data_IF_243722947956
#
_entry.id   IF_243722947956
#
_cell.length_a   1.000
_cell.length_b   1.000
_cell.length_c   1.000
_cell.angle_alpha   90.00
_cell.angle_beta   90.00
_cell.angle_gamma   90.00
#
_symmetry.space_group_name_H-M   'P 1'
#
loop_
_entity.id
_entity.type
_entity.pdbx_description
1 polymer ?
#
# COMPACT_ATOMS: atom_id res chain seq x y z
N UNK A 1 -7.54 4.90 42.16
CA UNK A 1 -6.75 2.78 42.35
C UNK A 1 -6.30 2.88 41.11
N UNK A 2 -4.82 2.63 40.55
CA UNK A 2 -4.51 2.46 39.42
C UNK A 2 -4.65 0.78 39.47
N UNK A 3 -5.32 0.62 38.52
CA UNK A 3 -5.55 -1.05 37.88
C UNK A 3 -4.26 -1.41 37.61
N UNK A 4 -3.65 -2.42 38.63
CA UNK A 4 -2.40 -3.52 37.72
C UNK A 4 -3.07 -4.08 37.09
N UNK A 5 -2.39 -4.14 35.80
CA UNK A 5 -2.46 -4.67 34.73
C UNK A 5 -2.19 -5.91 34.38
N UNK A 6 -2.50 -6.97 34.86
CA UNK A 6 -1.73 -8.40 35.09
C UNK A 6 -0.40 -8.29 33.51
N UNK A 7 0.62 -8.95 34.42
CA UNK A 7 1.35 -9.59 33.30
C UNK A 7 1.49 -10.81 32.90
N UNK A 8 1.44 -10.66 31.27
CA UNK A 8 1.00 -12.12 30.15
C UNK A 8 2.43 -12.35 30.15
N UNK A 9 3.13 -13.24 30.31
CA UNK A 9 4.74 -13.70 29.93
C UNK A 9 4.91 -14.15 28.36
N UNK A 10 3.06 -14.50 27.96
CA UNK A 10 3.42 -14.74 26.25
C UNK A 10 3.00 -13.36 25.29
N UNK A 11 2.97 -12.35 26.20
CA UNK A 11 2.50 -11.28 25.55
C UNK A 11 3.22 -10.72 24.22
N UNK A 12 4.54 -11.03 24.45
CA UNK A 12 5.62 -10.55 23.41
C UNK A 12 6.57 -11.59 22.78
N UNK A 13 5.39 -13.07 22.82
CA UNK A 13 6.41 -14.12 22.32
C UNK A 13 6.57 -14.19 20.08
N UNK A 14 5.21 -13.08 19.83
CA UNK A 14 5.36 -12.97 18.61
C UNK A 14 6.13 -11.66 18.28
N UNK A 15 6.89 -10.67 19.19
CA UNK A 15 7.84 -9.73 19.06
C UNK A 15 8.77 -10.03 18.20
N UNK A 16 9.97 -9.32 17.11
CA UNK A 16 10.67 -9.74 16.92
C UNK A 16 11.80 -9.79 17.77
N UNK A 17 13.19 -10.43 17.56
CA UNK A 17 13.78 -10.36 18.62
C UNK A 17 14.63 -8.80 18.61
N UNK A 18 14.88 -8.47 19.75
CA UNK A 18 15.66 -6.88 20.35
C UNK A 18 16.57 -6.81 18.67
N UNK A 19 16.75 -5.97 17.79
CA UNK A 19 17.37 -5.23 16.79
C UNK A 19 17.27 -6.23 15.48
N UNK A 20 16.26 -7.28 15.29
CA UNK A 20 16.13 -8.11 14.14
C UNK A 20 14.30 -6.92 13.41
N UNK A 21 14.86 -6.79 12.44
CA UNK A 21 13.75 -6.26 11.45
C UNK A 21 12.82 -7.32 11.06
N UNK A 22 11.67 -7.13 11.13
CA UNK A 22 10.58 -7.78 10.57
C UNK A 22 10.92 -8.05 9.07
N UNK A 23 10.90 -9.11 8.53
CA UNK A 23 10.99 -9.51 7.28
C UNK A 23 10.50 -9.06 6.52
N UNK A 24 10.37 -8.78 5.51
CA UNK A 24 9.63 -7.93 4.08
C UNK A 24 8.40 -8.94 3.37
N UNK A 25 6.94 -8.80 3.67
CA UNK A 25 6.64 -9.69 2.89
C UNK A 25 6.12 -9.72 1.30
N UNK A 26 7.25 -10.42 0.70
CA UNK A 26 7.44 -10.48 -0.72
C UNK A 26 6.09 -11.37 -1.59
N UNK A 27 5.25 -10.86 -2.36
CA UNK A 27 4.70 -11.47 -3.39
C UNK A 27 4.38 -10.89 -5.03
N UNK A 28 5.40 -11.85 -5.22
CA UNK A 28 6.04 -11.46 -6.26
C UNK A 28 4.02 -12.20 -7.52
N UNK A 29 3.43 -13.01 -7.15
CA UNK A 29 2.12 -13.42 -7.73
C UNK A 29 0.81 -11.87 -7.87
N UNK A 30 0.88 -11.84 -6.59
CA UNK A 30 0.27 -10.13 -6.17
C UNK A 30 0.41 -8.97 -6.72
N UNK A 31 2.21 -8.86 -7.28
CA UNK A 31 2.48 -7.64 -8.03
C UNK A 31 2.32 -7.94 -9.36
N UNK A 32 2.65 -9.49 -10.25
CA UNK A 32 1.57 -9.63 -11.38
C UNK A 32 0.04 -9.11 -11.99
N UNK A 33 -0.17 -9.63 -10.78
CA UNK A 33 -1.96 -9.31 -10.77
C UNK A 33 -2.05 -8.55 -11.07
N UNK A 34 -1.39 -7.14 -10.12
CA UNK A 34 -1.64 -5.48 -10.28
C UNK A 34 -1.39 -5.15 -11.59
N UNK A 35 -0.13 -5.48 -11.92
CA UNK A 35 -0.01 -5.17 -13.67
C UNK A 35 -1.16 -5.53 -14.74
N UNK A 36 -1.92 -6.02 -14.60
CA UNK A 36 -3.24 -6.33 -15.15
C UNK A 36 -4.39 -5.58 -14.90
N UNK A 37 -4.77 -4.86 -13.87
CA UNK A 37 -5.58 -4.03 -13.10
C UNK A 37 -5.55 -3.24 -14.21
N UNK A 38 -6.84 -2.14 -14.37
CA UNK A 38 -6.56 -0.31 -14.66
C UNK A 38 -6.18 0.36 -14.12
N UNK A 39 -5.27 1.23 -14.07
CA UNK A 39 -5.16 2.37 -13.50
C UNK A 39 -5.84 2.67 -12.30
N UNK A 40 -5.69 3.12 -10.92
CA UNK A 40 -6.49 3.47 -10.06
C UNK A 40 -7.09 4.97 -10.12
N UNK A 41 -6.76 6.13 -11.22
CA UNK A 41 -6.58 7.47 -11.37
C UNK A 41 -6.96 7.31 -12.55
N UNK A 42 -6.64 6.91 -13.47
CA UNK A 42 -6.89 7.29 -15.24
C UNK A 42 -8.13 6.17 -15.38
N UNK A 43 -7.92 4.97 -14.68
CA UNK A 43 -8.75 3.70 -15.75
C UNK A 43 -8.10 3.11 -16.73
N UNK A 44 -6.76 3.92 -16.89
CA UNK A 44 -6.45 3.30 -18.37
C UNK A 44 -5.39 2.07 -17.89
N UNK A 45 -4.86 1.55 -19.43
CA UNK A 45 -3.79 0.25 -19.39
C UNK A 45 -2.94 0.91 -20.14
N UNK A 46 -1.38 0.58 -20.53
CA UNK A 46 -1.33 -0.09 -19.29
C UNK A 46 -0.21 0.28 -18.07
N UNK A 47 0.11 -0.59 -17.07
CA UNK A 47 0.25 0.45 -15.65
C UNK A 47 1.19 -0.78 -14.32
N UNK A 48 1.71 0.01 -14.35
CA UNK A 48 3.01 -0.24 -13.03
C UNK A 48 2.29 -0.23 -11.65
N UNK A 49 3.15 -1.52 -10.85
CA UNK A 49 2.60 -1.60 -10.02
C UNK A 49 3.33 -1.09 -8.58
N UNK A 50 2.67 0.19 -8.64
CA UNK A 50 3.17 1.04 -7.53
C UNK A 50 3.28 1.24 -5.91
N UNK A 51 4.37 1.01 -5.64
CA UNK A 51 4.55 1.17 -4.03
C UNK A 51 4.33 2.30 -3.35
N UNK A 52 3.72 2.28 -2.19
CA UNK A 52 3.35 3.44 -1.57
C UNK A 52 3.99 3.20 -0.45
N UNK A 53 5.22 4.46 -0.39
CA UNK A 53 6.87 4.48 0.33
C UNK A 53 6.02 5.60 2.24
N UNK A 54 5.22 6.36 1.87
CA UNK A 54 5.02 6.60 2.88
C UNK A 54 4.31 6.00 4.17
N UNK A 55 5.05 6.83 5.55
CA UNK A 55 4.62 5.97 6.59
C UNK A 55 3.26 6.19 7.06
N UNK A 56 1.52 5.50 7.78
CA UNK A 56 0.84 5.65 8.16
C UNK A 56 0.42 4.78 9.25
N UNK A 57 0.31 5.71 10.62
CA UNK A 57 -0.10 4.95 11.37
C UNK A 57 -1.04 4.47 11.81
N UNK A 58 -2.44 5.13 11.30
CA UNK A 58 -3.55 4.59 11.28
C UNK A 58 -4.09 2.86 10.58
N UNK A 59 -2.92 2.98 9.49
CA UNK A 59 -2.95 1.58 8.85
C UNK A 59 -1.89 0.50 9.44
N UNK A 60 -1.17 1.02 10.74
CA UNK A 60 0.00 0.32 10.85
C UNK A 60 1.01 0.29 9.83
N UNK A 61 1.28 0.92 8.72
CA UNK A 61 2.02 1.25 8.02
C UNK A 61 3.56 1.83 8.55
N UNK A 62 4.51 1.14 9.14
CA UNK A 62 5.49 1.82 9.40
C UNK A 62 6.43 2.14 8.46
N UNK A 63 7.26 3.06 8.94
CA UNK A 63 8.28 3.63 8.14
C UNK A 63 9.20 3.19 7.00
N UNK A 64 9.14 3.63 5.77
CA UNK A 64 10.04 2.85 4.53
C UNK A 64 11.50 3.79 4.65
N UNK A 65 11.81 4.60 5.73
CA UNK A 65 13.08 4.93 5.61
C UNK A 65 14.19 3.83 5.58
N UNK A 66 15.80 4.43 5.58
CA UNK A 66 16.73 3.06 5.75
C UNK A 66 16.95 2.19 4.28
N UNK A 67 16.65 2.21 3.41
CA UNK A 67 16.88 1.11 2.36
C UNK A 67 15.81 0.24 2.60
N UNK A 68 14.77 0.37 3.31
CA UNK A 68 13.90 -0.83 3.65
C UNK A 68 12.65 -0.61 2.84
N UNK A 69 12.58 -1.80 1.58
CA UNK A 69 11.67 -2.00 0.65
C UNK A 69 10.09 -2.20 1.32
N UNK A 70 9.22 -1.11 0.73
CA UNK A 70 8.05 -1.36 1.15
C UNK A 70 7.01 -3.07 1.02
N UNK A 71 6.22 -3.24 1.57
CA UNK A 71 5.66 -4.89 1.62
C UNK A 71 4.67 -4.88 0.65
N UNK A 72 4.92 -5.99 -0.41
CA UNK A 72 3.69 -5.62 -1.83
C UNK A 72 2.49 -5.34 -1.53
N UNK A 73 2.46 -5.99 -0.47
CA UNK A 73 0.86 -5.10 0.46
C UNK A 73 0.16 -3.75 0.25
N UNK A 74 1.49 -2.91 0.18
CA UNK A 74 1.53 -1.60 0.09
C UNK A 74 1.16 -1.49 -1.88
N UNK A 75 0.64 -2.00 -2.65
CA UNK A 75 1.00 -1.70 -4.08
C UNK A 75 -0.35 -1.36 -4.58
N UNK A 76 -0.22 -0.33 -5.78
CA UNK A 76 -1.50 0.16 -6.22
C UNK A 76 -1.40 0.28 -7.84
N UNK A 77 -2.47 0.01 -8.64
CA UNK A 77 -2.20 0.41 -9.86
C UNK A 77 -1.83 1.43 -10.49
N UNK A 78 -1.10 2.11 -10.86
CA UNK A 78 -0.89 3.37 -11.58
C UNK A 78 -0.13 3.48 -12.71
N UNK A 79 -0.95 4.40 -13.79
CA UNK A 79 -0.20 4.42 -15.08
C UNK A 79 1.44 5.11 -15.14
N UNK A 80 2.17 4.92 -15.53
CA UNK A 80 3.62 5.46 -15.91
C UNK A 80 3.89 6.29 -15.65
N UNK A 81 2.89 7.31 -16.65
CA UNK A 81 3.03 9.13 -16.24
C UNK A 81 2.78 9.42 -15.25
N UNK A 82 1.58 8.80 -14.11
CA UNK A 82 1.00 9.11 -13.05
C UNK A 82 2.08 9.03 -11.82
N UNK A 83 2.94 7.40 -11.99
CA UNK A 83 4.16 6.52 -11.25
C UNK A 83 5.02 7.77 -11.46
N UNK A 84 5.84 7.59 -12.31
CA UNK A 84 7.31 7.76 -12.60
C UNK A 84 7.65 8.77 -13.69
N UNK A 85 7.01 9.14 -14.76
CA UNK A 85 7.25 9.74 -15.74
C UNK A 85 6.76 11.69 -16.07
N UNK A 86 5.67 11.69 -15.54
CA UNK A 86 4.75 12.96 -15.62
C UNK A 86 5.26 13.66 -14.98
N UNK A 87 4.54 15.01 -15.12
CA UNK A 87 4.55 17.07 -14.62
C UNK A 87 4.29 16.10 -12.78
N UNK A 88 2.94 15.66 -13.14
CA UNK A 88 1.71 14.89 -12.07
C UNK A 88 2.56 13.89 -11.40
N UNK A 89 3.46 13.65 -11.64
CA UNK A 89 4.01 12.08 -11.25
C UNK A 89 4.55 11.84 -9.25
N UNK A 90 4.31 10.43 -8.73
CA UNK A 90 3.86 10.49 -7.38
C UNK A 90 5.61 10.61 -7.19
N UNK A 91 6.41 10.44 -7.87
CA UNK A 91 7.62 10.31 -7.91
C UNK A 91 8.49 12.11 -7.70
N UNK A 92 7.39 13.25 -8.32
CA UNK A 92 8.02 14.49 -8.64
C UNK A 92 7.59 15.92 -7.34
N UNK A 93 6.52 14.78 -6.90
CA UNK A 93 5.32 15.88 -6.39
C UNK A 93 5.36 15.56 -4.85
N UNK A 94 6.04 14.53 -4.29
CA UNK A 94 5.70 13.71 -2.98
C UNK A 94 4.20 13.09 -3.03
N UNK A 95 4.40 11.95 -2.34
CA UNK A 95 3.31 10.65 -2.60
C UNK A 95 1.99 11.45 -1.84
N UNK A 96 2.25 11.73 -0.80
CA UNK A 96 1.02 12.39 0.18
C UNK A 96 0.07 13.66 -0.86
N UNK A 97 0.94 14.48 -1.26
CA UNK A 97 0.07 15.75 -1.60
C UNK A 97 -0.43 15.02 -2.90
N UNK A 98 0.21 13.86 -4.17
CA UNK A 98 -0.77 13.47 -5.07
C UNK A 98 -1.69 12.71 -4.77
N UNK A 99 -1.79 11.66 -3.78
CA UNK A 99 -2.61 11.34 -3.42
C UNK A 99 -3.72 12.09 -2.60
N UNK A 100 -3.72 13.31 -1.94
CA UNK A 100 -4.37 14.29 -1.67
C UNK A 100 -5.36 14.71 -2.67
N UNK A 101 -4.81 15.49 -3.55
CA UNK A 101 -4.72 16.20 -4.64
C UNK A 101 -5.56 15.00 -5.60
N UNK A 102 -6.15 13.75 -5.37
CA UNK A 102 -6.61 12.70 -5.93
C UNK A 102 -7.82 12.33 -5.22
N UNK A 103 -7.88 12.92 -4.12
CA UNK A 103 -8.89 12.51 -3.18
C UNK A 103 -9.17 10.62 -2.66
N UNK A 104 -7.91 10.20 -3.32
CA UNK A 104 -8.12 8.64 -3.37
C UNK A 104 -6.94 8.51 -2.16
N UNK A 105 -7.35 7.23 -1.08
CA UNK A 105 -6.56 6.80 -0.05
C UNK A 105 -5.95 5.65 -0.49
N UNK A 106 -4.73 5.53 -0.40
CA UNK A 106 -4.25 4.48 -1.98
C UNK A 106 -3.78 3.54 -0.72
N UNK A 107 -3.48 3.62 0.75
CA UNK A 107 -3.36 2.43 1.62
C UNK A 107 -4.61 1.87 1.79
N UNK A 108 -5.62 2.70 1.93
CA UNK A 108 -7.26 1.83 2.06
C UNK A 108 -7.07 0.71 0.99
N UNK A 109 -6.84 1.42 -0.49
CA UNK A 109 -7.05 0.55 -1.84
C UNK A 109 -5.94 -0.72 -1.87
N UNK A 110 -4.84 -0.24 -1.64
CA UNK A 110 -4.03 -1.26 -1.60
C UNK A 110 -4.06 -2.46 -0.79
N UNK A 111 -4.61 -2.47 0.52
CA UNK A 111 -4.98 -3.26 1.42
C UNK A 111 -6.54 -3.79 0.83
N UNK A 112 -7.28 -3.44 0.21
CA UNK A 112 -8.38 -3.78 -0.59
C UNK A 112 -8.11 -5.20 -1.56
N UNK A 113 -7.56 -4.51 -2.20
CA UNK A 113 -6.98 -4.86 -3.38
C UNK A 113 -6.07 -6.40 -3.24
N UNK A 114 -5.58 -6.57 -2.08
CA UNK A 114 -4.39 -7.03 -1.73
C UNK A 114 -5.35 -8.63 -1.06
N UNK A 115 -6.45 -8.37 -0.31
CA UNK A 115 -7.05 -9.02 0.00
C UNK A 115 -8.41 -9.97 -0.80
N UNK A 116 -8.27 -9.11 -2.07
CA UNK A 116 -8.86 -9.88 -3.27
C UNK A 116 -8.17 -10.54 -3.75
N UNK A 117 -6.78 -10.43 -4.09
CA UNK A 117 -5.42 -10.26 -4.80
C UNK A 117 -6.21 -12.27 -5.38
N UNK A 118 -6.15 -11.88 -6.89
CA UNK A 118 -6.86 -12.42 -7.94
C UNK A 118 -7.97 -12.91 -8.39
N UNK A 119 -8.95 -12.04 -7.71
CA UNK A 119 -10.47 -11.38 -8.10
C UNK A 119 -10.17 -10.53 -9.10
N UNK A 120 -10.71 -10.57 -10.47
CA UNK A 120 -9.99 -9.31 -11.51
C UNK A 120 -11.46 -8.39 -11.43
N UNK A 121 -12.89 -9.33 -10.76
CA UNK A 121 -14.03 -8.73 -11.05
C UNK A 121 -13.99 -7.77 -9.29
N UNK A 122 -14.32 -8.48 -8.30
CA UNK A 122 -14.04 -7.58 -7.07
C UNK A 122 -12.83 -6.04 -7.15
N UNK A 123 -11.51 -6.53 -7.78
CA UNK A 123 -10.65 -5.47 -7.97
C UNK A 123 -11.02 -4.41 -8.92
N UNK A 124 -12.03 -4.38 -10.01
CA UNK A 124 -11.96 -3.25 -10.92
C UNK A 124 -13.02 -2.73 -10.08
N UNK A 125 -14.09 -3.42 -9.24
CA UNK A 125 -15.31 -2.54 -8.27
C UNK A 125 -14.80 -1.16 -7.61
N UNK A 126 -13.50 -2.20 -6.64
CA UNK A 126 -12.88 -1.95 -5.96
C UNK A 126 -12.25 -0.56 -6.39
N UNK A 127 -11.48 -0.34 -7.30
CA UNK A 127 -10.63 0.88 -7.91
C UNK A 127 -11.84 1.84 -8.66
N UNK A 128 -13.26 1.26 -9.47
CA UNK A 128 -14.33 2.21 -9.78
C UNK A 128 -14.52 2.59 -8.89
N UNK A 129 -15.03 2.57 -7.41
CA UNK A 129 -15.39 3.21 -6.58
C UNK A 129 -14.59 4.20 -5.87
N UNK A 130 -13.57 3.65 -5.63
CA UNK A 130 -12.17 4.60 -5.38
C UNK A 130 -12.11 6.11 -6.16
N UNK A 131 -12.22 5.63 -7.23
CA UNK A 131 -12.16 6.77 -8.43
C UNK A 131 -13.83 7.64 -8.42
N UNK A 132 -15.37 7.53 -7.66
CA UNK A 132 -16.21 7.97 -8.08
C UNK A 132 -15.89 8.71 -6.77
N UNK A 133 -15.19 9.45 -5.82
CA UNK A 133 -14.89 10.13 -4.49
C UNK A 133 -14.77 11.46 -5.47
#
# INVERSE_FOLDING_TARGET
MAGRVPYHPEAFTNSPVKGQKRPRKEDGAHLRWIRGLPCLISGKRPVDAAHVRYADPVYGKGETGGGRKSDDRWTVPLHRSLHTEGPDAQHAGGERAFWEKHLIDPLRVALALYNVTGDDEQAELIIRNARKT
#
